data_IF_442459546718
#
_entry.id   IF_442459546718
#
_cell.length_a   1.000
_cell.length_b   1.000
_cell.length_c   1.000
_cell.angle_alpha   90.00
_cell.angle_beta   90.00
_cell.angle_gamma   90.00
#
_symmetry.space_group_name_H-M   'P 1'
#
loop_
_entity.id
_entity.type
_entity.pdbx_description
1 polymer ?
#
# COMPACT_ATOMS: atom_id res chain seq x y z
N UNK A 1 42.25 -40.63 -19.71
CA UNK A 1 42.89 -40.83 -18.90
C UNK A 1 42.56 -40.36 -17.43
N UNK A 2 42.84 -39.13 -17.09
CA UNK A 2 42.57 -39.02 -15.97
C UNK A 2 40.85 -39.31 -15.49
N UNK A 3 40.45 -39.12 -15.91
CA UNK A 3 38.72 -39.85 -15.73
C UNK A 3 39.18 -41.25 -15.77
N UNK A 4 39.52 -42.15 -16.04
CA UNK A 4 39.18 -43.13 -16.30
C UNK A 4 40.30 -44.17 -15.23
N UNK A 5 41.53 -43.40 -14.93
CA UNK A 5 42.42 -43.62 -13.49
C UNK A 5 41.71 -43.08 -11.78
N UNK A 6 40.58 -42.63 -12.14
CA UNK A 6 40.20 -42.21 -10.82
C UNK A 6 40.82 -41.03 -10.27
N UNK A 7 41.19 -40.26 -10.85
CA UNK A 7 42.03 -39.08 -10.44
C UNK A 7 40.84 -38.23 -9.34
N UNK A 8 41.21 -38.04 -7.91
CA UNK A 8 40.11 -37.36 -7.32
C UNK A 8 39.81 -35.87 -7.33
N UNK A 9 38.68 -35.01 -7.86
CA UNK A 9 38.56 -33.84 -8.20
C UNK A 9 39.32 -32.79 -6.98
N UNK A 10 39.40 -33.68 -5.54
CA UNK A 10 39.51 -32.65 -4.32
C UNK A 10 41.33 -33.42 -4.20
N UNK A 11 41.86 -34.02 -4.66
CA UNK A 11 42.54 -34.42 -4.41
C UNK A 11 44.66 -34.09 -4.82
N UNK A 12 45.63 -33.73 -3.71
CA UNK A 12 46.59 -32.93 -4.79
C UNK A 12 47.30 -33.77 -5.70
N UNK A 13 48.10 -32.91 -6.72
CA UNK A 13 48.88 -33.92 -8.01
C UNK A 13 49.25 -34.54 -7.44
N UNK A 14 50.53 -34.19 -6.35
CA UNK A 14 51.75 -35.41 -5.87
C UNK A 14 50.75 -36.75 -5.35
N UNK A 15 49.55 -36.75 -4.99
CA UNK A 15 48.67 -37.90 -4.40
C UNK A 15 48.16 -38.86 -5.25
N UNK A 16 47.75 -37.73 -6.79
CA UNK A 16 47.35 -38.44 -7.77
C UNK A 16 48.17 -38.99 -8.90
N UNK A 17 49.62 -38.29 -8.79
CA UNK A 17 50.62 -38.92 -9.71
C UNK A 17 50.68 -40.47 -9.78
N UNK A 18 50.85 -41.00 -8.97
CA UNK A 18 51.25 -42.55 -9.00
C UNK A 18 50.18 -43.31 -9.87
N UNK A 19 49.09 -43.20 -10.16
CA UNK A 19 47.56 -43.79 -11.02
C UNK A 19 47.99 -43.54 -12.08
N UNK A 20 48.95 -41.84 -12.54
CA UNK A 20 48.56 -41.85 -14.06
C UNK A 20 50.57 -41.73 -14.35
N UNK A 21 51.58 -41.73 -13.67
CA UNK A 21 52.59 -41.98 -13.87
C UNK A 21 53.15 -42.65 -15.42
N UNK A 22 52.72 -43.54 -14.86
CA UNK A 22 52.68 -45.44 -15.85
C UNK A 22 52.00 -45.15 -17.13
N UNK A 23 51.11 -44.66 -17.49
CA UNK A 23 50.23 -44.18 -18.87
C UNK A 23 50.94 -43.39 -19.58
N UNK A 24 50.76 -44.51 -21.09
CA UNK A 24 51.63 -44.43 -21.93
C UNK A 24 51.05 -42.11 -22.13
N UNK A 25 49.59 -42.06 -22.48
CA UNK A 25 49.25 -40.84 -22.54
C UNK A 25 49.44 -39.46 -21.54
N UNK A 26 50.02 -40.16 -20.34
CA UNK A 26 50.98 -38.93 -19.45
C UNK A 26 52.22 -39.04 -20.17
N UNK A 27 53.03 -40.04 -20.63
CA UNK A 27 54.37 -40.04 -21.11
C UNK A 27 54.69 -38.97 -22.34
N UNK A 28 53.28 -39.43 -23.27
CA UNK A 28 52.84 -38.33 -24.63
C UNK A 28 53.15 -37.25 -24.69
N UNK A 29 52.89 -36.30 -23.19
CA UNK A 29 52.80 -34.99 -23.23
C UNK A 29 54.58 -34.73 -22.08
N UNK A 30 55.54 -34.25 -23.17
CA UNK A 30 56.62 -34.14 -22.56
C UNK A 30 56.87 -32.99 -21.28
N UNK A 31 55.94 -31.81 -21.00
CA UNK A 31 56.14 -30.72 -20.62
C UNK A 31 55.58 -31.17 -18.80
N UNK A 32 56.50 -30.92 -17.86
CA UNK A 32 55.08 -30.72 -16.63
C UNK A 32 54.68 -29.91 -16.56
N UNK A 33 54.84 -28.55 -17.07
CA UNK A 33 53.52 -27.53 -16.89
C UNK A 33 52.74 -27.86 -17.68
N UNK A 34 52.73 -28.41 -19.12
CA UNK A 34 51.64 -28.61 -19.43
C UNK A 34 50.62 -29.96 -18.95
N UNK A 35 51.24 -31.20 -18.19
CA UNK A 35 50.66 -31.88 -17.59
C UNK A 35 50.10 -31.53 -15.96
N UNK A 36 50.48 -30.56 -15.39
CA UNK A 36 49.93 -30.12 -14.24
C UNK A 36 48.84 -28.99 -14.76
N UNK A 37 49.10 -28.41 -15.61
CA UNK A 37 47.72 -27.41 -16.23
C UNK A 37 46.76 -28.49 -16.18
N UNK A 38 46.80 -29.31 -17.72
CA UNK A 38 45.54 -30.50 -17.80
C UNK A 38 44.98 -30.83 -16.50
N UNK A 39 45.62 -31.55 -15.26
CA UNK A 39 45.12 -32.15 -14.22
C UNK A 39 44.45 -30.96 -13.52
N UNK A 40 44.91 -29.78 -13.44
CA UNK A 40 44.42 -28.72 -12.47
C UNK A 40 43.02 -28.42 -13.48
N UNK A 41 43.06 -28.16 -14.99
CA UNK A 41 41.74 -28.09 -15.41
C UNK A 41 40.79 -29.15 -15.61
N UNK A 42 41.58 -30.45 -15.29
CA UNK A 42 40.42 -31.92 -15.18
C UNK A 42 40.46 -31.09 -13.58
N UNK A 43 40.52 -31.29 -12.66
CA UNK A 43 40.17 -31.13 -11.10
C UNK A 43 39.22 -30.11 -10.94
N UNK A 44 39.41 -29.06 -11.76
CA UNK A 44 38.57 -28.00 -11.55
C UNK A 44 37.18 -28.43 -12.29
N UNK A 45 37.24 -28.64 -13.39
CA UNK A 45 36.30 -29.19 -14.65
C UNK A 45 35.44 -29.82 -13.89
N UNK A 46 35.83 -31.00 -13.50
CA UNK A 46 35.23 -32.38 -12.46
C UNK A 46 34.25 -32.09 -11.03
N UNK A 47 35.07 -30.70 -10.32
CA UNK A 47 34.08 -30.59 -9.19
C UNK A 47 33.30 -29.22 -9.73
N UNK A 48 33.16 -29.07 -10.77
CA UNK A 48 32.18 -28.07 -11.44
C UNK A 48 30.58 -29.09 -11.88
N UNK A 49 31.16 -30.01 -12.28
CA UNK A 49 30.20 -31.06 -13.39
C UNK A 49 29.41 -31.61 -12.10
N UNK A 50 29.97 -32.34 -10.79
CA UNK A 50 29.46 -33.22 -9.66
C UNK A 50 28.29 -32.00 -9.25
N UNK A 51 28.88 -30.68 -8.85
CA UNK A 51 28.49 -29.25 -8.24
C UNK A 51 27.37 -29.00 -9.05
N UNK A 52 27.33 -29.30 -10.48
CA UNK A 52 26.67 -28.98 -11.34
C UNK A 52 24.98 -30.22 -11.44
N UNK A 53 25.44 -31.59 -11.46
CA UNK A 53 24.96 -32.48 -11.08
C UNK A 53 24.00 -32.73 -9.90
N UNK A 54 24.79 -32.38 -8.74
CA UNK A 54 24.00 -32.56 -7.49
C UNK A 54 22.79 -31.50 -7.16
N UNK A 55 23.28 -29.76 -7.75
CA UNK A 55 22.41 -29.32 -8.21
C UNK A 55 21.63 -29.17 -9.46
N UNK A 56 21.43 -29.85 -10.28
CA UNK A 56 20.28 -30.26 -10.87
C UNK A 56 19.13 -31.60 -10.50
N UNK A 57 20.01 -32.39 -9.67
CA UNK A 57 19.46 -33.71 -9.00
C UNK A 57 18.23 -32.61 -7.66
N UNK A 58 18.98 -32.11 -6.98
CA UNK A 58 17.75 -31.10 -6.10
C UNK A 58 16.97 -30.48 -6.51
N UNK A 59 17.57 -29.74 -7.88
CA UNK A 59 16.07 -29.14 -8.56
C UNK A 59 15.25 -29.85 -9.06
N UNK A 60 15.73 -31.06 -9.57
CA UNK A 60 14.55 -32.06 -10.37
C UNK A 60 13.48 -32.74 -9.21
N UNK A 61 14.37 -33.02 -7.84
CA UNK A 61 13.43 -33.57 -6.48
C UNK A 61 12.54 -32.65 -6.28
N UNK A 62 12.81 -31.17 -6.18
CA UNK A 62 12.14 -30.01 -6.35
C UNK A 62 10.55 -30.18 -6.92
N UNK A 63 11.33 -29.95 -8.18
CA UNK A 63 10.50 -30.26 -9.16
C UNK A 63 8.96 -31.18 -9.45
N UNK A 64 9.80 -32.09 -9.07
CA UNK A 64 9.12 -33.55 -8.82
C UNK A 64 7.47 -33.36 -7.78
N UNK A 65 8.54 -32.66 -6.36
CA UNK A 65 7.47 -32.44 -5.11
C UNK A 65 6.47 -31.65 -5.27
N UNK A 66 6.68 -30.57 -5.96
CA UNK A 66 5.76 -29.16 -6.80
C UNK A 66 4.90 -30.46 -7.83
N UNK A 67 5.22 -31.02 -8.35
CA UNK A 67 4.28 -31.79 -9.60
C UNK A 67 2.94 -32.86 -8.09
N UNK A 68 3.71 -33.61 -7.41
CA UNK A 68 3.09 -33.98 -6.35
C UNK A 68 2.11 -33.00 -5.08
N UNK A 69 2.79 -31.93 -5.08
CA UNK A 69 1.68 -30.89 -4.83
C UNK A 69 0.59 -30.45 -5.38
N UNK A 70 0.71 -29.87 -6.64
CA UNK A 70 -0.15 -29.99 -7.69
C UNK A 70 -1.24 -30.88 -8.14
N UNK A 71 -0.73 -32.62 -7.88
CA UNK A 71 -2.11 -33.19 -8.15
C UNK A 71 -2.79 -33.35 -6.41
N UNK A 72 -1.94 -33.00 -5.46
CA UNK A 72 -2.66 -33.19 -4.44
C UNK A 72 -3.67 -32.09 -3.90
N UNK A 73 -4.08 -31.12 -5.28
CA UNK A 73 -4.28 -30.06 -4.65
C UNK A 73 -5.44 -29.70 -4.05
N UNK A 74 -6.62 -30.45 -4.67
CA UNK A 74 -7.57 -30.89 -4.06
C UNK A 74 -8.07 -31.23 -2.95
N UNK A 75 -7.12 -31.62 -2.19
CA UNK A 75 -7.50 -32.65 -0.63
C UNK A 75 -6.23 -31.25 0.13
N UNK A 76 -5.56 -30.28 -0.01
CA UNK A 76 -4.70 -29.35 0.33
C UNK A 76 -5.66 -28.15 0.96
N UNK A 77 -5.93 -28.08 1.91
CA UNK A 77 -6.87 -26.94 2.29
C UNK A 77 -5.70 -26.25 3.22
N UNK A 78 -6.93 -24.49 3.62
CA UNK A 78 -5.77 -23.90 4.24
C UNK A 78 -5.61 -24.38 6.21
N UNK A 79 -6.42 -26.00 5.96
CA UNK A 79 -6.26 -26.42 7.54
C UNK A 79 -4.70 -27.74 7.59
N UNK A 80 -4.49 -27.72 6.22
CA UNK A 80 -3.37 -28.94 5.62
C UNK A 80 -2.20 -28.75 6.55
N UNK A 81 -2.12 -29.57 7.53
CA UNK A 81 -0.17 -29.34 8.02
C UNK A 81 0.33 -31.08 6.87
N UNK A 82 1.78 -30.46 7.69
CA UNK A 82 2.93 -31.76 7.48
C UNK A 82 2.54 -32.96 8.05
N UNK A 83 1.94 -32.83 8.59
CA UNK A 83 1.48 -34.36 9.43
C UNK A 83 0.38 -34.78 8.40
N UNK A 84 -0.86 -34.05 8.44
CA UNK A 84 -1.99 -34.52 7.68
C UNK A 84 -1.26 -35.02 5.82
N UNK A 85 -0.22 -33.97 5.15
CA UNK A 85 0.12 -33.93 4.67
C UNK A 85 0.76 -35.87 4.33
N UNK A 86 1.77 -35.68 5.10
CA UNK A 86 2.53 -36.77 5.35
C UNK A 86 2.35 -38.41 5.42
N UNK A 87 0.90 -38.20 6.14
CA UNK A 87 -0.23 -39.11 6.19
C UNK A 87 -0.26 -40.24 5.03
N UNK A 88 -0.94 -39.53 3.75
CA UNK A 88 -1.51 -40.03 2.92
C UNK A 88 0.02 -39.95 1.71
N UNK A 89 0.24 -38.90 1.65
CA UNK A 89 1.42 -38.76 0.67
C UNK A 89 3.04 -39.38 1.09
N UNK A 90 3.14 -39.78 2.27
CA UNK A 90 4.58 -39.98 3.14
C UNK A 90 5.43 -41.16 1.93
N UNK A 91 4.75 -42.40 1.46
CA UNK A 91 5.42 -43.46 0.48
C UNK A 91 5.26 -43.04 -0.64
N UNK A 92 5.33 -41.79 -1.43
CA UNK A 92 5.08 -41.54 -2.60
C UNK A 92 7.16 -40.87 -2.88
N UNK A 93 7.58 -41.33 -3.68
CA UNK A 93 9.41 -41.18 -3.99
C UNK A 93 9.55 -39.97 -3.86
N UNK A 94 8.72 -38.77 -5.08
CA UNK A 94 9.03 -37.74 -4.86
C UNK A 94 8.91 -36.63 -3.26
N UNK A 95 7.74 -37.01 -2.43
CA UNK A 95 8.07 -37.04 -1.14
C UNK A 95 9.21 -37.56 -0.48
N UNK A 96 10.05 -38.70 -0.70
CA UNK A 96 10.93 -39.20 -0.33
C UNK A 96 12.12 -38.19 -0.59
N UNK A 97 12.43 -38.05 -1.92
CA UNK A 97 13.51 -37.45 -2.66
C UNK A 97 14.16 -36.18 -1.74
N UNK A 98 13.28 -35.45 -1.21
CA UNK A 98 13.42 -34.39 -0.35
C UNK A 98 14.01 -34.76 1.04
N UNK A 99 14.63 -33.64 1.87
CA UNK A 99 14.76 -33.64 3.32
C UNK A 99 13.31 -33.03 4.17
N UNK A 100 13.13 -33.31 5.22
CA UNK A 100 11.85 -32.64 5.70
C UNK A 100 12.01 -31.16 5.54
N UNK A 101 13.18 -30.81 5.75
CA UNK A 101 12.61 -29.22 6.00
C UNK A 101 12.17 -28.41 4.45
N UNK A 102 12.69 -28.88 3.52
CA UNK A 102 12.10 -28.22 1.91
C UNK A 102 11.01 -28.84 1.85
N UNK A 103 10.72 -30.10 2.20
CA UNK A 103 9.25 -30.52 1.73
C UNK A 103 8.05 -29.43 2.88
N UNK A 104 8.61 -29.01 4.08
CA UNK A 104 7.97 -28.96 4.58
C UNK A 104 7.63 -27.03 4.16
N UNK A 105 8.77 -26.73 3.51
CA UNK A 105 8.60 -25.16 3.16
C UNK A 105 8.07 -25.32 1.69
N UNK A 106 7.88 -25.88 0.87
CA UNK A 106 7.23 -25.96 -0.28
C UNK A 106 5.75 -26.40 0.19
N UNK A 107 5.39 -27.09 0.86
CA UNK A 107 4.05 -27.31 1.59
C UNK A 107 3.07 -26.22 2.04
N UNK A 108 4.73 -25.44 2.72
CA UNK A 108 3.54 -23.71 3.27
C UNK A 108 3.63 -22.70 2.45
N UNK A 109 4.40 -23.22 1.47
CA UNK A 109 4.28 -22.06 0.20
C UNK A 109 3.28 -22.25 -0.39
N UNK A 110 2.86 -23.67 -0.54
CA UNK A 110 1.16 -23.66 -1.33
C UNK A 110 0.32 -23.64 0.01
N UNK A 111 0.51 -23.84 0.94
CA UNK A 111 -0.56 -23.50 2.22
C UNK A 111 -1.15 -21.66 2.68
N UNK A 112 0.42 -21.59 2.39
CA UNK A 112 -0.02 -20.26 3.14
C UNK A 112 -1.03 -19.01 2.28
N UNK A 113 -1.01 -19.03 0.78
CA UNK A 113 -1.83 -18.40 -0.17
C UNK A 113 -3.41 -18.89 0.89
N UNK A 114 -3.73 -19.93 0.65
CA UNK A 114 -4.74 -20.51 1.13
C UNK A 114 -5.18 -19.97 2.45
N UNK A 115 -4.50 -20.15 3.44
CA UNK A 115 -4.69 -19.29 4.55
C UNK A 115 -4.88 -17.88 4.48
N UNK A 116 -4.28 -17.01 3.90
CA UNK A 116 -4.27 -15.94 3.55
C UNK A 116 -5.94 -15.72 2.86
N UNK A 117 -6.24 -16.31 2.19
CA UNK A 117 -7.62 -16.39 1.02
C UNK A 117 -8.72 -16.38 2.12
N UNK A 118 -8.67 -17.68 3.41
CA UNK A 118 -9.57 -17.90 3.76
C UNK A 118 -9.37 -16.71 5.23
N UNK A 119 -8.64 -16.19 5.41
CA UNK A 119 -8.73 -15.29 6.64
C UNK A 119 -9.32 -13.79 5.99
N UNK A 120 -8.98 -13.56 4.69
CA UNK A 120 -9.34 -12.11 4.43
C UNK A 120 -11.20 -12.81 4.02
N UNK A 121 -11.47 -14.05 4.01
CA UNK A 121 -12.82 -14.34 3.46
C UNK A 121 -13.76 -14.23 4.98
N UNK A 122 -13.49 -14.71 5.64
CA UNK A 122 -13.87 -14.51 6.66
C UNK A 122 -13.72 -13.63 7.69
N UNK A 123 -12.45 -12.56 7.38
CA UNK A 123 -12.84 -11.11 7.84
C UNK A 123 -14.00 -9.78 6.89
N UNK A 124 -14.06 -10.24 5.27
CA UNK A 124 -14.83 -10.11 4.86
C UNK A 124 -16.49 -10.39 5.36
N UNK A 125 -16.70 -11.54 5.68
CA UNK A 125 -17.83 -11.94 5.98
C UNK A 125 -18.38 -11.34 7.67
N UNK A 126 -17.29 -11.01 8.83
CA UNK A 126 -17.22 -10.36 9.43
C UNK A 126 -17.74 -8.77 9.11
N UNK A 127 -17.12 -8.28 8.70
CA UNK A 127 -17.43 -6.98 8.37
C UNK A 127 -18.38 -6.37 7.41
N UNK A 128 -18.75 -7.16 6.65
CA UNK A 128 -20.27 -6.81 6.03
C UNK A 128 -21.67 -7.47 7.51
N UNK A 129 -21.26 -8.41 8.33
CA UNK A 129 -22.15 -8.44 9.44
C UNK A 129 -22.42 -7.92 10.42
N UNK A 130 -21.37 -7.10 10.30
CA UNK A 130 -20.99 -5.95 11.38
C UNK A 130 -21.26 -4.21 10.59
N UNK A 131 -21.93 -4.15 9.40
CA UNK A 131 -21.99 -3.34 8.73
C UNK A 131 -23.65 -3.38 8.46
N UNK A 132 -24.29 -4.66 8.09
CA UNK A 132 -25.31 -5.33 8.47
C UNK A 132 -26.14 -4.83 9.43
N UNK A 133 -25.87 -5.18 10.98
CA UNK A 133 -25.90 -4.32 12.27
C UNK A 133 -25.67 -3.16 12.72
N UNK A 134 -25.09 -2.59 12.18
CA UNK A 134 -24.98 -0.63 12.01
C UNK A 134 -25.85 -0.58 11.19
N UNK A 135 -26.25 -1.20 10.61
CA UNK A 135 -27.74 -0.60 9.38
C UNK A 135 -28.86 -0.88 9.96
N UNK A 136 -29.36 -1.91 11.14
CA UNK A 136 -30.11 -2.13 12.09
C UNK A 136 -30.02 -1.24 12.91
N UNK A 137 -29.34 -0.69 13.39
CA UNK A 137 -29.26 0.19 14.10
C UNK A 137 -29.12 1.60 13.70
N UNK A 138 -28.75 2.20 12.61
CA UNK A 138 -29.06 3.43 11.62
C UNK A 138 -30.82 3.39 11.52
N UNK A 139 -31.07 2.66 11.26
CA UNK A 139 -33.06 1.94 10.87
C UNK A 139 -33.67 2.22 12.00
N UNK A 140 -33.61 2.12 13.30
CA UNK A 140 -34.51 2.49 14.42
C UNK A 140 -34.55 3.91 14.53
N UNK A 141 -33.73 4.53 14.41
CA UNK A 141 -33.61 6.06 14.47
C UNK A 141 -33.63 6.43 15.77
N UNK A 142 -34.14 6.02 16.71
CA UNK A 142 -33.96 6.25 18.42
C UNK A 142 -32.58 6.29 19.35
N UNK A 143 -31.65 5.55 18.67
CA UNK A 143 -29.94 5.52 19.10
C UNK A 143 -29.68 6.95 18.63
N UNK A 144 -29.53 7.76 20.26
CA UNK A 144 -28.43 8.73 20.07
C UNK A 144 -27.43 8.39 20.48
N UNK A 145 -26.29 9.40 20.30
CA UNK A 145 -24.59 9.26 21.23
C UNK A 145 -24.88 8.70 22.67
N UNK A 146 -25.55 8.92 23.44
CA UNK A 146 -25.89 8.71 24.99
C UNK A 146 -26.71 7.55 25.20
N UNK A 147 -27.00 6.75 23.98
CA UNK A 147 -28.11 5.40 24.43
C UNK A 147 -26.85 4.60 25.17
N UNK A 148 -27.93 3.63 25.77
CA UNK A 148 -27.36 2.46 26.71
C UNK A 148 -27.67 1.01 25.87
N UNK A 149 -26.47 0.06 25.96
CA UNK A 149 -26.95 -1.24 25.39
C UNK A 149 -27.99 -2.05 25.84
N UNK A 150 -28.48 -1.78 27.09
CA UNK A 150 -29.05 -2.57 27.77
C UNK A 150 -30.35 -1.80 27.27
N UNK A 151 -30.92 -0.51 27.00
CA UNK A 151 -32.15 -0.17 26.52
C UNK A 151 -32.68 -0.83 25.17
N UNK A 152 -31.20 -1.09 24.32
CA UNK A 152 -31.51 -1.00 22.78
C UNK A 152 -31.49 -2.68 22.27
N UNK A 153 -30.49 -3.00 23.31
CA UNK A 153 -31.07 -4.75 22.86
C UNK A 153 -31.70 -5.59 22.66
N UNK A 154 -32.90 -5.33 23.78
CA UNK A 154 -34.31 -6.23 23.61
C UNK A 154 -35.33 -5.59 22.43
N UNK A 155 -34.85 -4.65 21.84
CA UNK A 155 -35.99 -4.07 20.91
C UNK A 155 -35.04 -5.08 19.51
N UNK A 156 -33.99 -5.22 19.44
CA UNK A 156 -33.23 -5.70 18.40
C UNK A 156 -33.35 -7.56 18.33
N UNK A 157 -34.17 -7.75 19.37
CA UNK A 157 -33.35 -9.48 19.64
C UNK A 157 -34.28 -10.40 18.34
N UNK A 158 -35.22 -10.39 17.79
CA UNK A 158 -36.04 -10.97 16.83
C UNK A 158 -35.44 -10.51 15.34
N UNK A 159 -34.50 -9.09 15.12
CA UNK A 159 -34.22 -9.13 14.09
C UNK A 159 -33.09 -10.28 13.49
N UNK A 160 -32.99 -10.69 12.06
CA UNK A 160 -31.91 -11.42 11.48
C UNK A 160 -30.51 -11.29 11.48
N UNK A 161 -30.31 -9.33 11.78
CA UNK A 161 -29.10 -8.94 11.37
C UNK A 161 -28.80 -8.68 13.02
N UNK A 162 -29.07 -8.61 14.08
CA UNK A 162 -28.66 -9.44 15.43
C UNK A 162 -28.27 -10.39 15.21
N UNK A 163 -28.98 -11.73 14.86
CA UNK A 163 -29.01 -13.07 15.32
C UNK A 163 -27.81 -13.26 14.61
N UNK A 164 -27.34 -12.69 13.55
CA UNK A 164 -26.24 -13.20 12.98
C UNK A 164 -24.58 -12.68 13.42
N UNK A 165 -24.76 -11.43 14.35
CA UNK A 165 -24.11 -11.12 15.03
C UNK A 165 -23.57 -12.03 16.35
N UNK A 166 -22.31 -12.33 16.48
CA UNK A 166 -22.03 -13.40 17.89
C UNK A 166 -22.34 -12.54 19.37
N UNK A 167 -22.93 -12.99 20.04
CA UNK A 167 -23.01 -12.65 21.60
C UNK A 167 -22.23 -11.22 22.15
N UNK A 168 -20.73 -11.66 22.23
CA UNK A 168 -19.86 -11.19 22.65
C UNK A 168 -19.41 -10.04 21.92
N UNK A 169 -19.73 -9.84 20.86
CA UNK A 169 -19.21 -8.93 19.59
C UNK A 169 -20.45 -7.66 19.43
N UNK A 170 -21.84 -7.88 20.09
CA UNK A 170 -22.82 -6.97 19.59
C UNK A 170 -22.35 -5.79 20.85
N UNK A 171 -22.51 -6.04 21.80
CA UNK A 171 -21.87 -4.61 22.36
C UNK A 171 -20.93 -3.88 22.18
N UNK A 172 -19.59 -4.53 21.69
CA UNK A 172 -18.96 -3.73 21.15
C UNK A 172 -19.16 -3.03 19.59
N UNK A 173 -19.92 -4.02 18.51
CA UNK A 173 -20.45 -2.91 17.73
C UNK A 173 -21.11 -1.70 17.63
N UNK A 174 -22.37 -2.18 19.20
CA UNK A 174 -22.90 -0.87 19.01
C UNK A 174 -22.37 0.14 19.75
N UNK A 175 -21.20 0.55 20.51
CA UNK A 175 -20.51 0.98 21.35
C UNK A 175 -19.49 1.15 19.43
N UNK A 176 -19.00 0.90 18.98
CA UNK A 176 -18.22 1.82 17.83
C UNK A 176 -19.29 2.35 16.75
N UNK A 177 -20.57 1.91 16.78
CA UNK A 177 -21.48 2.50 16.38
C UNK A 177 -21.88 4.28 16.88
N UNK A 178 -21.87 4.31 18.04
CA UNK A 178 -22.00 5.46 18.69
C UNK A 178 -20.61 6.05 18.98
N UNK A 179 -19.46 5.86 18.52
CA UNK A 179 -18.64 6.37 18.74
C UNK A 179 -18.41 6.65 17.11
N UNK A 180 -18.81 6.37 16.22
CA UNK A 180 -19.03 6.82 14.64
C UNK A 180 -20.18 7.80 14.51
N UNK A 181 -21.08 7.81 15.46
CA UNK A 181 -22.33 9.06 15.30
C UNK A 181 -21.50 10.19 15.91
N UNK A 182 -21.41 10.19 17.10
CA UNK A 182 -20.02 11.06 17.62
C UNK A 182 -19.33 11.74 16.63
N UNK A 183 -18.66 10.80 15.78
CA UNK A 183 -17.44 11.73 14.55
C UNK A 183 -17.67 12.30 13.86
N UNK A 184 -19.27 12.12 13.63
CA UNK A 184 -20.08 12.38 12.58
C UNK A 184 -20.67 13.90 12.49
N UNK A 185 -20.91 13.87 13.88
CA UNK A 185 -21.18 15.20 14.73
C UNK A 185 -20.33 16.69 14.75
N UNK A 186 -19.34 15.62 15.28
CA UNK A 186 -17.71 16.65 15.49
C UNK A 186 -17.50 17.31 14.19
N UNK A 187 -17.52 16.59 13.19
CA UNK A 187 -17.15 16.62 11.82
C UNK A 187 -18.19 17.54 11.12
N UNK A 188 -18.95 17.43 11.64
CA UNK A 188 -20.91 18.69 10.94
C UNK A 188 -20.32 19.73 11.91
N UNK A 189 -20.28 19.73 13.00
CA UNK A 189 -19.73 20.94 13.52
C UNK A 189 -18.31 21.55 13.29
N UNK A 190 -17.37 20.68 13.17
CA UNK A 190 -16.57 21.62 12.80
C UNK A 190 -16.47 22.22 10.88
N UNK A 191 -17.07 21.19 10.34
CA UNK A 191 -17.86 22.08 9.01
C UNK A 191 -18.15 22.92 8.71
N UNK A 192 -19.65 23.55 9.88
CA UNK A 192 -20.52 24.92 10.44
C UNK A 192 -19.72 25.55 10.57
N UNK A 193 -18.69 25.47 11.52
CA UNK A 193 -17.63 26.65 12.19
C UNK A 193 -16.98 27.16 11.04
N UNK A 194 -16.09 26.40 10.15
CA UNK A 194 -15.59 26.66 9.15
C UNK A 194 -16.13 27.95 8.27
N UNK A 195 -17.46 27.19 7.60
CA UNK A 195 -18.30 27.66 6.83
C UNK A 195 -18.62 29.47 7.15
N UNK A 196 -19.07 29.65 8.85
CA UNK A 196 -19.21 30.86 9.67
C UNK A 196 -18.35 31.78 9.16
N UNK A 197 -17.02 31.22 9.32
CA UNK A 197 -15.77 31.75 9.76
C UNK A 197 -15.20 31.90 8.22
N UNK A 198 -15.74 31.66 6.95
CA UNK A 198 -15.36 31.66 5.87
C UNK A 198 -15.97 33.34 5.14
N UNK A 199 -17.51 33.06 5.68
CA UNK A 199 -18.86 33.76 5.36
C UNK A 199 -18.24 35.22 6.05
N UNK A 200 -17.96 35.08 7.61
CA UNK A 200 -17.78 36.21 8.08
C UNK A 200 -16.42 37.13 7.43
N UNK A 201 -15.47 36.49 7.08
CA UNK A 201 -14.29 37.09 6.05
C UNK A 201 -14.64 37.73 4.80
N UNK A 202 -15.54 36.95 4.13
CA UNK A 202 -15.83 37.32 3.14
C UNK A 202 -16.87 38.75 3.80
N UNK A 203 -17.81 38.72 4.11
CA UNK A 203 -18.73 40.11 4.89
C UNK A 203 -17.90 41.06 4.88
N UNK A 204 -16.41 40.85 6.27
CA UNK A 204 -15.37 41.85 6.06
C UNK A 204 -14.56 42.51 4.97
N UNK A 205 -14.16 41.72 3.88
CA UNK A 205 -13.78 42.02 2.39
C UNK A 205 -14.74 42.78 1.81
N UNK A 206 -15.94 42.53 1.53
CA UNK A 206 -16.64 43.11 1.00
C UNK A 206 -17.23 44.52 1.54
N UNK A 207 -17.13 44.76 3.13
CA UNK A 207 -17.31 45.60 4.31
C UNK A 207 -15.72 46.77 3.73
N UNK A 208 -14.99 46.55 3.48
CA UNK A 208 -13.25 46.99 3.40
C UNK A 208 -12.96 48.02 1.81
N UNK A 209 -14.30 46.70 1.04
CA UNK A 209 -14.03 47.20 -0.46
C UNK A 209 -15.05 48.36 -0.83
N UNK A 210 -16.23 48.01 0.40
CA UNK A 210 -17.23 49.19 -0.21
C UNK A 210 -16.59 50.11 0.69
N UNK A 211 -16.37 51.02 2.01
CA UNK A 211 -15.33 51.47 2.33
C UNK A 211 -14.33 52.53 1.47
N UNK A 212 -13.59 51.77 1.07
CA UNK A 212 -12.67 51.73 0.51
C UNK A 212 -12.76 52.37 -1.10
N UNK A 213 -14.23 52.30 -1.62
CA UNK A 213 -14.68 52.44 -2.74
C UNK A 213 -15.56 54.60 -2.09
N UNK A 214 -16.26 54.05 -1.76
CA UNK A 214 -16.41 55.48 -0.77
C UNK A 214 -16.01 56.46 -0.70
N UNK A 215 -13.97 56.38 -0.20
CA UNK A 215 -13.47 57.43 0.17
C UNK A 215 -12.97 57.41 -1.48
N UNK A 216 -12.59 56.98 -2.46
CA UNK A 216 -12.34 56.65 -3.83
C UNK A 216 -13.31 58.16 -4.42
N UNK A 217 -15.02 57.74 -4.24
CA UNK A 217 -15.95 58.61 -5.06
C UNK A 217 -15.71 59.76 -4.09
N UNK A 218 -15.62 59.94 -2.91
CA UNK A 218 -15.41 61.43 -1.73
C UNK A 218 -14.45 61.87 -2.64
N UNK A 219 -12.84 61.29 -2.96
CA UNK A 219 -11.93 61.96 -3.40
C UNK A 219 -12.11 62.52 -4.87
N UNK A 220 -12.66 62.08 -5.54
CA UNK A 220 -13.05 62.40 -7.39
C UNK A 220 -13.78 63.55 -6.60
N UNK A 221 -15.27 63.49 -6.12
CA UNK A 221 -15.61 64.20 -5.93
C UNK A 221 -14.92 66.01 -5.57
N UNK A 222 -14.23 65.97 -4.91
CA UNK A 222 -13.69 66.72 -4.01
C UNK A 222 -12.63 67.15 -5.28
N UNK A 223 -11.90 66.51 -6.05
CA UNK A 223 -11.60 66.80 -7.53
C UNK A 223 -12.52 67.67 -8.37
N UNK A 224 -13.47 67.09 -8.51
CA UNK A 224 -14.35 67.69 -9.61
C UNK A 224 -14.77 68.84 -9.18
N UNK A 225 -14.92 69.34 -8.00
CA UNK A 225 -15.10 70.32 -7.21
C UNK A 225 -14.41 71.36 -7.50
N UNK A 226 -13.09 70.78 -7.44
CA UNK A 226 -12.15 71.71 -7.48
C UNK A 226 -11.44 72.30 -8.34
N UNK A 227 -11.62 71.76 -9.72
CA UNK A 227 -12.14 72.08 -11.17
C UNK A 227 -13.24 72.92 -11.82
N UNK A 228 -14.41 72.76 -10.90
CA UNK A 228 -15.66 73.07 -11.44
C UNK A 228 -15.04 74.79 -10.95
N UNK A 229 -14.79 75.06 -9.46
CA UNK A 229 -14.20 76.11 -9.04
C UNK A 229 -13.04 76.89 -9.52
N UNK A 230 -12.08 75.93 -9.90
CA UNK A 230 -11.33 77.23 -11.04
C UNK A 230 -11.78 77.11 -12.34
N UNK A 231 -12.38 76.30 -12.96
CA UNK A 231 -13.31 77.12 -14.22
C UNK A 231 -14.16 78.38 -13.78
N UNK A 232 -14.77 78.26 -13.08
CA UNK A 232 -15.83 79.46 -12.66
C UNK A 232 -14.85 80.54 -12.40
N UNK A 233 -13.83 80.65 -11.70
CA UNK A 233 -12.94 81.70 -11.69
C UNK A 233 -12.53 82.31 -12.78
N UNK A 234 -12.08 80.80 -13.24
CA UNK A 234 -11.58 82.00 -14.90
C UNK A 234 -12.68 82.03 -15.55
N UNK A 235 -13.71 82.04 -15.57
CA UNK A 235 -14.90 82.25 -16.54
C UNK A 235 -15.27 83.72 -15.95
N UNK A 236 -15.17 83.89 -14.58
CA UNK A 236 -15.70 85.47 -13.94
C UNK A 236 -14.36 86.16 -14.03
N UNK A 237 -13.16 85.95 -14.20
CA UNK A 237 -12.25 86.55 -14.60
C UNK A 237 -12.38 87.33 -16.27
N UNK A 238 -12.79 86.04 -17.08
CA UNK A 238 -12.78 86.55 -18.13
C UNK A 238 -14.21 87.52 -18.81
N UNK A 239 -14.74 87.57 -17.53
CA UNK A 239 -16.12 88.38 -17.72
C UNK A 239 -15.88 89.92 -17.33
N UNK A 240 -14.72 89.59 -16.11
CA UNK A 240 -14.71 91.23 -15.61
C UNK A 240 -13.38 92.28 -16.20
N UNK A 241 -12.52 91.23 -16.80
CA UNK A 241 -12.04 91.52 -17.92
C UNK A 241 -12.87 92.42 -19.72
N UNK A 242 -13.71 91.75 -19.80
CA UNK A 242 -14.46 91.95 -20.68
C UNK A 242 -15.44 93.56 -19.96
N UNK A 243 -15.73 93.30 -19.14
CA UNK A 243 -16.89 94.55 -18.68
C UNK A 243 -16.02 95.75 -18.54
N UNK A 244 -14.55 95.49 -18.07
CA UNK A 244 -13.85 96.46 -17.14
C UNK A 244 -12.66 97.23 -18.86
N UNK A 245 -12.96 96.66 -19.27
CA UNK A 245 -12.51 97.44 -20.97
C UNK A 245 -13.21 98.03 -21.93
N UNK A 246 -14.65 98.01 -21.09
CA UNK A 246 -15.46 99.37 -21.64
C UNK A 246 -15.41 100.23 -20.86
N UNK A 247 -14.55 101.77 -22.01
CA UNK A 247 -14.35 102.90 -21.00
C UNK A 247 -15.44 103.83 -21.12
N UNK A 248 -16.49 103.45 -20.42
CA UNK A 248 -18.11 104.15 -20.74
C UNK A 248 -18.77 104.10 -19.40
N UNK A 249 -18.32 104.28 -18.48
CA UNK A 249 -18.60 104.26 -17.28
C UNK A 249 -17.96 105.10 -16.26
N UNK A 250 -17.97 106.63 -16.51
CA UNK A 250 -17.09 107.46 -16.03
C UNK A 250 -18.37 108.55 -16.30
N UNK A 251 -19.37 109.09 -16.06
CA UNK A 251 -20.21 110.57 -15.63
C UNK A 251 -20.44 111.08 -14.72
#
# INVERSE_FOLDING_TARGET
MLKERGVAPFSKWEKELPKIVFDPRFKAIPSYSTRRSLFEHFVKTRVEEERKEKRAAQKAAIEGFKQLLDEASEEIDHKTDYQIFRKKWGDDERFLALDRKDREHLLNERVLPLRRDAEEKAQAIRAATASSFKSLLQEKGDIAVNSRWSRVKDTLRDDPRYKSVKHEDREALFNEYLSDLRAVEEESEREAKAKREEQDKLRERERELRKRKEREEQEMERVRIKVRRKEAIVSYQALLVETIKDPQMLS
#
